data_IF_628327463651
#
_entry.id   IF_628327463651
#
_cell.length_a   1.000
_cell.length_b   1.000
_cell.length_c   1.000
_cell.angle_alpha   90.00
_cell.angle_beta   90.00
_cell.angle_gamma   90.00
#
_symmetry.space_group_name_H-M   'P 1'
#
loop_
_entity.id
_entity.type
_entity.pdbx_description
1 polymer ?
#
# COMPACT_ATOMS: atom_id res chain seq x y z
N UNK A 1 7.92 -9.92 -1.27
CA UNK A 1 6.17 -9.41 -1.93
C UNK A 1 5.97 -9.82 -3.33
N UNK A 2 5.12 -9.42 -4.16
CA UNK A 2 4.64 -10.24 -5.62
C UNK A 2 3.40 -9.27 -5.54
N UNK A 3 3.48 -8.77 -6.54
CA UNK A 3 1.77 -8.62 -7.46
C UNK A 3 0.84 -10.04 -7.06
N UNK A 4 -0.53 -9.34 -6.17
CA UNK A 4 -1.81 -10.24 -5.85
C UNK A 4 -1.25 -10.69 -4.37
N UNK A 5 -0.10 -10.14 -4.00
CA UNK A 5 0.18 -10.41 -2.28
C UNK A 5 -0.88 -9.47 -1.56
N UNK A 6 -1.50 -9.97 -0.56
CA UNK A 6 -2.40 -9.07 0.65
C UNK A 6 -1.17 -8.28 1.31
N UNK A 7 -1.76 -7.22 1.64
CA UNK A 7 -0.53 -6.30 2.75
C UNK A 7 -1.51 -5.20 3.32
N UNK A 8 -0.40 -4.68 4.64
CA UNK A 8 -1.18 -3.93 5.44
C UNK A 8 -0.44 -2.12 5.07
N UNK A 9 -0.87 -1.67 5.05
CA UNK A 9 -0.48 -0.01 5.16
C UNK A 9 -0.76 0.37 6.34
N UNK A 10 0.22 0.77 7.19
CA UNK A 10 -0.59 1.27 8.83
C UNK A 10 -0.23 2.91 8.55
N UNK A 11 -1.33 2.87 9.61
CA UNK A 11 -1.80 4.48 9.86
C UNK A 11 -1.00 5.31 10.09
N UNK A 12 0.69 5.23 10.30
CA UNK A 12 1.37 6.27 10.41
C UNK A 12 2.23 6.39 8.65
N UNK A 13 1.81 5.13 7.99
CA UNK A 13 2.38 5.11 6.95
C UNK A 13 1.53 5.96 6.03
N UNK A 14 0.02 5.68 5.69
CA UNK A 14 -1.15 6.13 4.92
C UNK A 14 -1.47 7.52 5.18
N UNK A 15 -1.75 8.11 6.36
CA UNK A 15 -1.88 9.18 6.96
C UNK A 15 -3.43 9.29 7.42
N UNK A 16 -4.04 8.09 7.14
CA UNK A 16 -5.26 7.96 7.51
C UNK A 16 -6.30 7.66 8.54
N UNK A 17 -5.26 7.47 9.54
CA UNK A 17 -5.76 7.68 11.45
C UNK A 17 -5.85 5.92 11.27
N UNK A 18 -6.32 4.95 10.53
CA UNK A 18 -5.82 3.45 10.75
C UNK A 18 -5.35 2.74 9.70
N UNK A 19 -5.02 1.16 10.38
CA UNK A 19 -4.14 0.53 9.10
C UNK A 19 -5.33 -0.02 7.77
N UNK A 20 -4.63 0.37 6.86
CA UNK A 20 -5.24 -0.29 5.67
C UNK A 20 -5.26 -1.71 4.84
N UNK A 21 -5.88 -2.46 4.86
CA UNK A 21 -5.74 -3.85 4.05
C UNK A 21 -5.83 -3.02 2.23
N UNK A 22 -4.97 -3.99 1.68
CA UNK A 22 -4.63 -3.91 0.03
C UNK A 22 -4.27 -4.54 -0.37
N UNK A 23 -4.11 -4.93 -1.61
CA UNK A 23 -3.49 -5.57 -3.22
C UNK A 23 -2.49 -4.93 -3.51
N UNK A 24 -1.28 -5.77 -3.67
CA UNK A 24 -0.38 -5.21 -4.49
C UNK A 24 -0.26 -5.41 -6.16
N UNK A 25 -0.60 -4.01 -6.91
CA UNK A 25 -1.18 -4.39 -8.20
C UNK A 25 0.21 -4.31 -8.88
N UNK A 26 1.34 -3.58 -8.82
CA UNK A 26 2.66 -3.33 -9.04
C UNK A 26 3.77 -3.34 -7.99
N UNK A 27 5.00 -3.62 -8.90
CA UNK A 27 6.16 -3.22 -7.89
C UNK A 27 7.14 -3.25 -9.22
N UNK A 28 7.74 -1.87 -8.51
CA UNK A 28 9.24 -1.58 -9.36
C UNK A 28 10.11 -1.42 -8.69
N UNK A 29 11.41 -1.58 -9.34
CA UNK A 29 12.79 -1.46 -8.72
C UNK A 29 13.70 -0.01 -9.45
N UNK A 30 13.92 0.60 -9.00
CA UNK A 30 14.55 2.07 -9.55
C UNK A 30 15.64 1.95 -8.46
N UNK A 31 16.79 2.35 -8.58
CA UNK A 31 17.71 3.39 -7.94
C UNK A 31 18.23 2.37 -6.56
N UNK A 32 18.28 1.20 -6.82
CA UNK A 32 18.25 0.39 -5.12
C UNK A 32 17.46 0.52 -4.30
N UNK A 33 15.96 1.09 -4.83
CA UNK A 33 15.00 1.46 -4.22
C UNK A 33 13.68 0.34 -4.80
N UNK A 34 12.71 -0.07 -3.73
CA UNK A 34 11.69 -1.15 -4.25
C UNK A 34 10.05 -0.38 -3.94
N UNK A 35 9.49 0.13 -5.25
CA UNK A 35 8.33 0.70 -4.84
C UNK A 35 7.30 0.05 -5.14
N UNK A 36 6.72 0.31 -4.31
CA UNK A 36 4.91 -1.06 -4.27
C UNK A 36 3.87 -0.36 -4.48
N UNK A 37 3.25 -0.50 -5.61
CA UNK A 37 1.87 0.17 -6.05
C UNK A 37 0.78 -0.79 -5.38
N UNK A 38 -0.32 0.31 -4.47
CA UNK A 38 -1.20 -1.17 -3.73
C UNK A 38 -2.18 -0.45 -4.46
N UNK A 39 -3.73 -1.13 -3.83
CA UNK A 39 -4.67 -0.78 -4.27
C UNK A 39 -5.35 -1.20 -2.87
N UNK A 40 -6.82 -0.22 -2.09
CA UNK A 40 -6.58 -0.60 -0.93
C UNK A 40 -8.11 -1.40 -1.34
N UNK A 41 -8.74 -2.49 -0.63
CA UNK A 41 -9.37 -3.63 -0.67
C UNK A 41 -10.51 -3.10 0.01
N UNK A 42 -10.84 -1.92 0.50
CA UNK A 42 -11.75 -1.58 1.36
C UNK A 42 -12.26 -0.46 1.87
N UNK A 43 -13.49 0.08 2.29
CA UNK A 43 -13.74 1.86 1.49
C UNK A 43 -12.61 2.51 2.25
N UNK A 44 -12.26 3.67 1.43
CA UNK A 44 -11.22 4.81 2.18
C UNK A 44 -11.86 6.16 2.20
N UNK A 45 -13.05 6.70 2.52
CA UNK A 45 -13.49 8.01 2.67
C UNK A 45 -12.41 9.18 3.11
N UNK A 46 -11.67 8.55 3.81
CA UNK A 46 -10.53 9.83 4.34
C UNK A 46 -9.45 10.13 3.34
N UNK A 47 -9.46 9.29 2.35
CA UNK A 47 -8.47 9.40 1.35
C UNK A 47 -9.24 10.09 0.13
N UNK A 48 -10.26 10.77 0.40
CA UNK A 48 -10.80 11.44 -0.51
C UNK A 48 -10.82 11.11 -2.18
N UNK A 49 -11.25 9.74 -1.86
CA UNK A 49 -11.48 9.42 -3.34
C UNK A 49 -10.49 8.21 -4.38
N UNK A 50 -9.27 8.46 -2.80
CA UNK A 50 -7.69 7.43 -3.54
C UNK A 50 -8.47 6.44 -3.12
N UNK A 51 -7.98 5.36 -3.98
CA UNK A 51 -8.00 3.90 -3.90
C UNK A 51 -6.63 3.04 -3.94
N UNK A 52 -5.81 3.85 -3.64
CA UNK A 52 -4.27 3.06 -3.66
C UNK A 52 -3.08 3.94 -3.43
N UNK A 53 -2.30 3.55 -3.70
CA UNK A 53 -0.96 5.01 -3.35
C UNK A 53 0.05 3.83 -3.68
N UNK A 54 1.43 4.50 -3.58
CA UNK A 54 2.85 3.99 -3.79
C UNK A 54 3.21 4.12 -2.58
N UNK A 55 4.55 2.65 -2.24
CA UNK A 55 4.93 2.98 -1.09
C UNK A 55 6.22 2.13 -1.08
N UNK A 56 7.08 2.01 -0.34
CA UNK A 56 8.40 1.32 -0.08
C UNK A 56 8.15 0.27 0.43
N UNK A 57 8.68 -1.26 -0.07
CA UNK A 57 8.34 -2.44 0.06
C UNK A 57 8.35 -2.49 1.98
N UNK A 58 9.40 -1.56 2.67
CA UNK A 58 9.53 -2.11 4.04
C UNK A 58 8.86 -1.36 4.83
N UNK A 59 7.77 -0.24 4.35
CA UNK A 59 6.48 0.33 4.97
C UNK A 59 5.34 -0.30 4.83
N UNK A 60 5.54 -1.50 4.40
CA UNK A 60 4.01 -2.22 4.29
C UNK A 60 4.48 -3.70 5.15
N UNK A 61 3.31 -3.97 5.29
CA UNK A 61 3.07 -5.37 6.88
C UNK A 61 2.76 -6.56 5.76
N UNK A 62 3.01 -7.16 5.75
CA UNK A 62 2.46 -8.73 4.51
C UNK A 62 1.89 -9.32 5.56
N UNK A 63 0.65 -9.87 4.94
CA UNK A 63 -0.60 -10.47 5.95
C UNK A 63 -0.18 -11.82 5.90
#
# INVERSE_FOLDING_TARGET
>A
MKTGDRVIVPAEINGYGRDLQAIITEIEKFAGATFVTVTFTEPCPEACGRTGGVYHDFQLIKE
#
